data_IF_458339458189
#
_entry.id   IF_458339458189
#
_cell.length_a   1.000
_cell.length_b   1.000
_cell.length_c   1.000
_cell.angle_alpha   90.00
_cell.angle_beta   90.00
_cell.angle_gamma   90.00
#
_symmetry.space_group_name_H-M   'P 1'
#
loop_
_entity.id
_entity.type
_entity.pdbx_description
1 polymer ?
#
# COMPACT_ATOMS: atom_id res chain seq x y z
N UNK A 1 10.19 -29.10 -28.58
CA UNK A 1 11.12 -28.26 -26.72
C UNK A 1 9.74 -27.68 -26.14
N UNK A 2 9.52 -27.52 -25.18
CA UNK A 2 8.59 -26.56 -23.99
C UNK A 2 9.75 -25.44 -24.34
N UNK A 3 9.60 -24.48 -24.96
CA UNK A 3 10.25 -23.24 -23.94
C UNK A 3 9.55 -22.82 -22.42
N UNK A 4 10.55 -23.21 -21.56
CA UNK A 4 9.92 -23.34 -20.42
C UNK A 4 10.46 -21.38 -20.47
N UNK A 5 9.15 -20.47 -20.29
CA UNK A 5 8.90 -18.86 -19.74
C UNK A 5 9.78 -19.11 -18.33
N UNK A 6 11.60 -18.40 -18.43
CA UNK A 6 11.77 -18.16 -17.09
C UNK A 6 11.14 -17.33 -16.44
N UNK A 7 10.48 -16.98 -14.99
CA UNK A 7 10.11 -15.58 -14.67
C UNK A 7 10.58 -16.01 -13.84
N UNK A 8 11.28 -15.03 -13.09
CA UNK A 8 12.01 -14.12 -11.74
C UNK A 8 10.44 -14.21 -11.13
N UNK A 9 10.82 -14.44 -9.61
CA UNK A 9 10.17 -14.07 -8.75
C UNK A 9 10.32 -12.49 -8.34
N UNK A 10 8.52 -11.63 -8.55
CA UNK A 10 8.49 -10.52 -8.73
C UNK A 10 9.20 -9.70 -7.16
N UNK A 11 9.82 -8.62 -8.01
CA UNK A 11 10.66 -7.98 -6.91
C UNK A 11 10.08 -6.58 -7.27
N UNK A 12 9.92 -5.50 -6.12
CA UNK A 12 10.00 -3.97 -6.58
C UNK A 12 11.53 -3.53 -7.17
N UNK A 13 12.63 -4.38 -6.72
CA UNK A 13 14.24 -3.61 -6.98
C UNK A 13 14.21 -3.91 -8.34
N UNK A 14 13.22 -4.21 -9.17
CA UNK A 14 13.81 -5.03 -10.71
C UNK A 14 12.37 -4.37 -11.36
N UNK A 15 11.93 -2.86 -11.05
CA UNK A 15 11.08 -2.77 -12.27
C UNK A 15 12.08 -2.19 -13.66
N UNK A 16 11.44 -2.14 -14.52
CA UNK A 16 11.73 -1.66 -15.96
C UNK A 16 11.97 0.01 -16.22
N UNK A 17 10.77 0.23 -15.44
CA UNK A 17 10.38 1.54 -15.17
C UNK A 17 10.22 2.25 -14.33
N UNK A 18 9.89 3.44 -14.45
CA UNK A 18 9.77 4.65 -12.98
C UNK A 18 8.60 3.93 -12.03
N UNK A 19 8.81 3.81 -10.54
CA UNK A 19 7.69 2.86 -9.54
C UNK A 19 7.00 3.74 -9.72
N UNK A 20 6.46 5.07 -9.62
CA UNK A 20 5.51 5.47 -9.90
C UNK A 20 4.94 5.37 -11.05
N UNK A 21 4.91 5.49 -12.54
CA UNK A 21 5.02 5.23 -13.89
C UNK A 21 3.97 3.88 -13.86
N UNK A 22 5.04 2.89 -13.43
CA UNK A 22 4.41 1.69 -13.11
C UNK A 22 3.00 1.07 -12.44
N UNK A 23 2.79 2.36 -10.84
CA UNK A 23 1.71 2.25 -10.37
C UNK A 23 0.22 2.79 -11.24
N UNK A 24 0.78 3.60 -11.90
CA UNK A 24 -0.40 4.34 -12.34
C UNK A 24 -1.01 3.19 -13.47
N UNK A 25 0.08 3.24 -14.41
CA UNK A 25 -0.35 2.59 -15.37
C UNK A 25 -0.83 0.58 -14.81
N UNK A 26 -0.77 0.03 -13.79
CA UNK A 26 -1.17 -1.17 -12.96
C UNK A 26 -1.88 -1.18 -12.01
N UNK A 27 -2.24 0.48 -11.31
CA UNK A 27 -3.49 0.30 -10.63
C UNK A 27 -4.76 1.52 -10.77
N UNK A 28 -6.01 0.62 -11.16
CA UNK A 28 -6.75 1.50 -11.51
C UNK A 28 -7.19 2.46 -10.20
N UNK A 29 -7.57 4.02 -11.14
CA UNK A 29 -7.71 4.91 -10.14
C UNK A 29 -6.65 5.16 -9.20
N UNK A 30 -5.36 5.06 -9.12
CA UNK A 30 -4.13 5.55 -8.83
C UNK A 30 -3.92 6.82 -7.73
N UNK A 31 -4.11 7.88 -8.98
CA UNK A 31 -4.24 8.97 -8.53
C UNK A 31 -5.09 9.43 -7.57
N UNK A 32 -6.30 9.45 -7.95
CA UNK A 32 -7.36 9.13 -7.16
C UNK A 32 -7.35 8.52 -5.48
N UNK A 33 -6.80 7.22 -5.47
CA UNK A 33 -6.73 6.92 -4.36
C UNK A 33 -5.41 7.78 -3.66
N UNK A 34 -4.40 8.14 -4.05
CA UNK A 34 -3.42 9.27 -3.19
C UNK A 34 -4.54 10.71 -3.07
N UNK A 35 -5.43 11.25 -3.58
CA UNK A 35 -6.09 11.98 -3.64
C UNK A 35 -7.05 12.00 -2.68
N UNK A 36 -7.79 11.06 -2.26
CA UNK A 36 -8.00 10.60 -1.17
C UNK A 36 -7.93 10.35 0.27
N UNK A 37 -6.41 9.69 0.17
CA UNK A 37 -5.39 9.52 0.82
C UNK A 37 -5.48 11.16 1.43
N UNK A 38 -4.67 11.79 0.50
CA UNK A 38 -4.27 13.56 1.66
C UNK A 38 -5.31 13.77 2.03
N UNK A 39 -6.79 14.14 1.55
CA UNK A 39 -7.95 14.24 1.97
C UNK A 39 -8.37 13.62 3.40
N UNK A 40 -8.38 12.46 3.15
CA UNK A 40 -8.72 11.77 4.48
C UNK A 40 -7.54 11.76 6.02
N UNK A 41 -6.20 11.99 5.56
CA UNK A 41 -5.21 12.61 6.13
C UNK A 41 -5.64 13.59 6.98
N UNK A 42 -5.90 14.87 6.43
CA UNK A 42 -5.99 15.95 6.63
C UNK A 42 -6.65 15.87 8.17
N UNK A 43 -7.99 15.14 8.11
CA UNK A 43 -8.85 15.11 9.51
C UNK A 43 -7.93 14.55 10.90
N UNK A 44 -7.02 13.95 10.54
CA UNK A 44 -5.54 12.90 11.69
C UNK A 44 -4.93 13.38 12.03
N UNK A 45 -3.92 14.26 11.08
CA UNK A 45 -2.73 14.77 11.24
C UNK A 45 -2.86 15.97 12.20
N UNK A 46 -2.20 16.15 13.50
CA UNK A 46 -1.87 16.85 14.23
C UNK A 46 -0.63 17.59 14.58
N UNK A 47 -0.45 18.70 15.10
CA UNK A 47 0.37 18.89 15.35
C UNK A 47 1.53 18.15 16.66
N UNK A 48 2.77 18.07 16.58
CA UNK A 48 3.00 17.19 18.04
C UNK A 48 3.45 15.24 17.58
N UNK A 49 2.79 14.95 16.44
CA UNK A 49 1.78 13.58 16.68
C UNK A 49 3.03 12.40 15.43
N UNK A 50 2.67 11.74 15.24
CA UNK A 50 3.88 10.55 14.13
C UNK A 50 2.28 9.98 13.36
N UNK A 51 2.97 9.98 12.30
CA UNK A 51 2.39 9.59 10.70
C UNK A 51 3.13 8.56 9.93
N UNK A 52 2.52 7.79 9.75
CA UNK A 52 3.54 6.47 9.40
C UNK A 52 2.55 6.21 8.34
N UNK A 53 3.84 6.17 7.17
CA UNK A 53 3.31 5.02 5.59
C UNK A 53 4.12 3.69 6.10
N UNK A 54 3.35 2.42 6.05
CA UNK A 54 4.13 1.69 5.88
C UNK A 54 3.82 0.74 4.39
N UNK A 55 4.88 0.51 3.78
CA UNK A 55 5.25 -0.04 2.21
C UNK A 55 5.43 1.25 1.62
N UNK A 56 5.73 2.14 2.29
CA UNK A 56 6.30 3.09 1.28
C UNK A 56 6.63 3.69 0.21
N UNK A 57 7.33 2.69 -0.48
CA UNK A 57 8.32 3.04 -1.51
C UNK A 57 9.63 3.55 -1.83
N UNK A 58 9.35 4.40 -2.79
CA UNK A 58 9.49 5.78 -3.00
C UNK A 58 9.54 6.74 -2.64
N UNK A 59 8.30 6.81 -1.33
CA UNK A 59 7.89 8.09 -0.45
C UNK A 59 6.70 8.87 -0.66
N UNK A 60 6.00 8.28 -2.37
CA UNK A 60 5.42 9.60 -2.81
C UNK A 60 4.26 9.72 -1.65
N UNK A 61 3.34 9.14 -0.82
CA UNK A 61 2.51 9.56 -0.17
C UNK A 61 2.92 10.16 1.10
N UNK A 62 3.65 9.56 1.88
CA UNK A 62 4.23 10.50 2.80
C UNK A 62 4.98 11.71 2.90
N UNK A 63 5.74 11.50 1.74
CA UNK A 63 6.37 12.89 1.44
C UNK A 63 5.67 14.13 1.26
N UNK A 64 4.91 13.89 0.19
CA UNK A 64 3.71 14.86 0.13
C UNK A 64 3.03 15.13 1.22
N UNK A 65 2.30 14.58 2.25
CA UNK A 65 2.04 14.83 3.37
C UNK A 65 3.00 15.64 4.09
N UNK A 66 4.07 15.37 4.30
CA UNK A 66 5.16 16.07 5.10
C UNK A 66 5.22 17.50 4.36
N UNK A 67 5.28 17.71 3.12
CA UNK A 67 5.43 19.03 2.79
C UNK A 67 4.24 19.62 2.58
N UNK A 68 2.99 19.25 3.00
CA UNK A 68 1.77 19.48 2.99
C UNK A 68 1.80 20.47 4.31
N UNK A 69 2.20 19.37 5.59
CA UNK A 69 2.39 20.02 6.96
C UNK A 69 3.75 20.50 7.50
N UNK A 70 4.37 21.21 6.53
CA UNK A 70 6.12 21.91 6.84
C UNK A 70 6.02 22.84 7.85
N UNK A 71 4.54 23.28 8.01
CA UNK A 71 4.62 24.01 9.28
C UNK A 71 4.22 23.68 10.39
N UNK A 72 4.07 22.38 10.45
CA UNK A 72 3.47 21.88 12.14
C UNK A 72 4.97 20.74 12.13
N UNK A 73 5.88 22.26 12.90
CA UNK A 73 7.58 21.74 13.53
C UNK A 73 7.77 20.35 14.09
N UNK A 74 6.38 20.03 15.16
CA UNK A 74 7.12 18.74 15.92
C UNK A 74 6.11 17.84 15.41
N UNK A 75 5.46 17.76 14.60
CA UNK A 75 4.70 16.74 13.64
C UNK A 75 5.98 15.92 12.84
N UNK A 76 5.64 14.52 12.88
CA UNK A 76 6.86 13.44 12.60
C UNK A 76 6.37 12.59 11.46
N UNK A 77 6.32 12.05 9.71
CA UNK A 77 6.29 11.60 9.35
C UNK A 77 7.39 10.29 9.15
N UNK A 78 7.20 9.29 8.98
CA UNK A 78 7.93 8.32 8.91
C UNK A 78 7.47 7.10 7.62
N UNK A 79 8.14 6.97 6.76
CA UNK A 79 7.69 5.92 5.89
C UNK A 79 8.78 4.44 6.51
N UNK A 80 7.97 3.44 5.85
CA UNK A 80 8.84 2.34 6.00
C UNK A 80 8.54 1.40 5.24
N UNK A 81 9.57 0.63 4.41
CA UNK A 81 9.60 -0.67 3.76
C UNK A 81 10.63 -1.32 3.72
N UNK A 82 10.08 -2.40 2.90
CA UNK A 82 10.69 -3.78 3.45
C UNK A 82 12.58 -3.53 2.00
N UNK A 83 12.32 -2.64 0.41
CA UNK A 83 13.08 -2.57 -0.38
C UNK A 83 14.03 -1.41 0.52
N UNK A 84 15.40 -1.86 0.56
CA UNK A 84 16.07 -0.87 0.77
C UNK A 84 16.61 0.08 -0.61
N UNK A 85 16.41 -0.03 -1.41
CA UNK A 85 16.96 0.48 -2.89
C UNK A 85 15.27 1.68 -2.78
N UNK A 86 14.24 1.05 -3.07
CA UNK A 86 13.60 2.41 -2.88
C UNK A 86 13.40 3.68 -1.68
N UNK A 87 14.03 2.55 -0.35
CA UNK A 87 14.25 3.55 0.74
C UNK A 87 15.18 4.44 0.60
N UNK A 88 16.62 4.42 -0.63
CA UNK A 88 17.46 5.23 -0.80
C UNK A 88 17.25 6.35 -1.80
N UNK A 89 16.21 5.71 -2.58
CA UNK A 89 15.68 6.96 -3.81
C UNK A 89 14.72 7.86 -2.88
N UNK A 90 13.84 7.44 -2.06
CA UNK A 90 12.73 8.18 -1.22
C UNK A 90 13.56 9.25 0.11
N UNK A 91 14.88 8.71 0.17
CA UNK A 91 15.86 9.72 1.28
C UNK A 91 16.45 10.34 0.25
N UNK A 92 16.70 10.05 -0.66
CA UNK A 92 17.07 11.03 -1.88
C UNK A 92 16.46 12.43 -2.45
N UNK A 93 15.30 11.61 -2.99
CA UNK A 93 13.99 12.67 -3.36
C UNK A 93 13.63 13.58 -2.36
N UNK A 94 13.64 13.35 -1.05
CA UNK A 94 13.35 13.94 0.25
C UNK A 94 14.23 14.35 1.02
N UNK A 95 15.16 14.71 0.71
CA UNK A 95 16.22 14.86 1.79
C UNK A 95 16.23 16.43 2.05
N UNK A 96 15.62 17.56 1.52
CA UNK A 96 15.21 18.61 2.30
C UNK A 96 13.90 18.46 3.44
N UNK A 97 13.21 17.92 3.39
CA UNK A 97 12.37 17.33 4.59
C UNK A 97 12.92 16.99 5.77
N UNK A 98 12.94 18.00 6.43
CA UNK A 98 13.32 17.82 7.86
C UNK A 98 12.40 17.04 9.21
N UNK A 99 10.95 17.05 8.76
CA UNK A 99 9.89 15.98 9.61
C UNK A 99 9.89 14.99 9.17
N UNK A 100 10.06 14.47 7.89
CA UNK A 100 10.21 13.04 6.99
C UNK A 100 11.39 12.05 7.30
N UNK A 101 11.31 11.08 7.70
CA UNK A 101 12.29 9.54 7.19
C UNK A 101 11.53 8.58 7.33
N UNK A 102 12.80 8.25 6.76
CA UNK A 102 12.68 6.81 5.91
C UNK A 102 13.72 6.13 6.65
N UNK A 103 12.56 4.13 6.77
CA UNK A 103 13.45 3.01 7.58
C UNK A 103 13.37 2.08 6.41
N UNK A 104 14.36 1.23 6.43
CA UNK A 104 14.52 -0.34 5.37
C UNK A 104 13.70 -0.82 6.94
N UNK A 105 12.76 -1.90 6.88
CA UNK A 105 12.33 -2.62 7.81
C UNK A 105 11.34 -3.95 7.54
N UNK A 106 11.20 -4.33 7.91
CA UNK A 106 9.76 -5.70 7.95
C UNK A 106 8.90 -4.92 8.59
N UNK A 107 7.56 -4.55 8.60
CA UNK A 107 6.40 -4.20 8.97
C UNK A 107 6.13 -4.50 9.97
N UNK A 108 6.32 -6.06 9.77
CA UNK A 108 5.55 -6.74 11.04
C UNK A 108 6.47 -6.60 12.08
N UNK A 109 7.67 -6.61 11.75
CA UNK A 109 8.84 -6.65 12.96
C UNK A 109 8.93 -4.90 13.57
N UNK A 110 8.76 -3.79 12.82
CA UNK A 110 8.78 -2.55 13.22
C UNK A 110 8.40 -2.50 14.42
N UNK A 111 8.92 -1.49 15.36
CA UNK A 111 8.36 -0.83 16.22
C UNK A 111 8.08 0.50 16.46
N UNK A 112 6.82 0.51 15.92
CA UNK A 112 5.67 1.54 16.18
C UNK A 112 5.89 2.27 17.62
N UNK A 113 5.95 3.47 17.28
CA UNK A 113 5.41 4.26 18.48
C UNK A 113 3.98 5.12 18.47
N UNK A 114 3.37 6.30 19.66
CA UNK A 114 1.97 6.54 19.36
C UNK A 114 1.83 6.83 18.22
N UNK A 115 1.03 7.05 17.39
CA UNK A 115 0.61 7.81 16.66
C UNK A 115 -0.85 8.20 16.40
N UNK A 116 -1.29 9.52 14.96
CA UNK A 116 -2.45 9.26 15.08
C UNK A 116 -2.64 8.69 13.70
N UNK A 117 -1.92 8.74 12.90
CA UNK A 117 -2.61 8.20 11.51
C UNK A 117 -1.20 7.03 10.92
N UNK A 118 -1.98 5.91 10.55
CA UNK A 118 -0.93 4.91 9.70
C UNK A 118 -1.60 4.59 8.75
N UNK A 119 -0.90 4.33 7.51
CA UNK A 119 -1.44 4.42 5.96
C UNK A 119 -0.95 3.14 5.72
N UNK A 120 -1.57 2.40 4.85
CA UNK A 120 -0.75 0.77 4.42
C UNK A 120 -1.64 1.06 2.74
N UNK A 121 -0.83 0.83 1.85
CA UNK A 121 -1.04 1.07 0.29
C UNK A 121 -0.75 0.59 -0.41
N UNK A 122 -1.75 -1.50 -1.04
CA UNK A 122 -1.82 -2.33 -1.72
C UNK A 122 -0.48 -2.75 -1.25
N UNK A 123 -0.69 -3.25 0.56
CA UNK A 123 0.82 -3.91 0.86
C UNK A 123 0.37 -5.25 1.30
N UNK A 124 -0.51 -5.32 2.41
CA UNK A 124 -1.23 -6.58 2.80
C UNK A 124 -1.42 -7.76 1.84
N UNK A 125 -1.72 -7.39 0.98
CA UNK A 125 -1.82 -8.22 0.04
C UNK A 125 -0.54 -9.39 -0.46
N UNK A 126 0.97 -8.76 0.22
CA UNK A 126 1.76 -9.37 0.23
C UNK A 126 2.95 -10.38 1.73
N UNK A 127 1.63 -9.95 2.33
CA UNK A 127 2.32 -10.85 3.54
C UNK A 127 1.34 -11.99 3.64
N UNK A 128 1.70 -12.42 4.55
CA UNK A 128 1.24 -14.10 5.00
C UNK A 128 0.11 -13.69 6.30
N UNK A 129 -1.28 -14.02 6.05
CA UNK A 129 -2.24 -13.96 7.17
C UNK A 129 -1.40 -13.66 8.25
N UNK A 130 -0.75 -14.54 9.15
CA UNK A 130 -0.08 -14.12 10.39
C UNK A 130 0.91 -12.70 10.49
N UNK A 131 1.48 -12.64 9.41
CA UNK A 131 2.08 -11.03 8.72
C UNK A 131 1.08 -9.82 9.55
N UNK A 132 0.22 -9.96 9.02
CA UNK A 132 -0.71 -8.74 8.66
C UNK A 132 -1.70 -8.25 9.66
N UNK A 133 -2.00 -9.98 10.98
CA UNK A 133 -2.59 -10.04 11.64
C UNK A 133 -1.73 -9.02 13.08
N UNK A 134 -0.46 -9.56 12.52
CA UNK A 134 0.58 -9.02 13.64
C UNK A 134 0.41 -7.23 13.82
N UNK A 135 0.72 -7.29 12.13
CA UNK A 135 1.35 -5.75 11.82
C UNK A 135 -0.18 -4.57 12.47
N UNK A 136 -1.26 -5.40 11.43
CA UNK A 136 -3.03 -4.54 12.30
C UNK A 136 -2.70 -4.52 13.63
N UNK A 137 -2.39 -5.38 14.53
CA UNK A 137 -2.43 -5.51 15.82
C UNK A 137 -1.50 -4.40 16.45
N UNK A 138 -0.29 -4.46 15.79
CA UNK A 138 0.70 -3.32 16.09
C UNK A 138 0.02 -2.39 15.78
N UNK A 139 -0.08 -1.86 15.08
CA UNK A 139 -0.77 -0.55 14.78
C UNK A 139 -1.76 0.11 15.42
N UNK A 140 -2.72 -0.91 15.41
CA UNK A 140 -3.87 -0.59 16.53
C UNK A 140 -3.28 0.03 17.35
N UNK A 141 -2.87 -0.48 18.78
CA UNK A 141 -2.46 -0.66 20.46
C UNK A 141 -1.84 0.61 19.95
N UNK A 142 -0.94 1.22 18.92
CA UNK A 142 -0.10 2.54 19.18
C UNK A 142 -0.98 3.89 18.56
N UNK A 143 -2.04 3.76 17.80
CA UNK A 143 -3.16 4.64 17.48
C UNK A 143 -3.80 5.32 18.57
N UNK A 144 -3.82 6.38 18.41
CA UNK A 144 -4.19 7.38 19.37
C UNK A 144 -5.65 6.84 19.29
N UNK A 145 -6.39 7.52 20.73
CA UNK A 145 -8.26 7.76 20.26
C UNK A 145 -8.90 7.80 19.29
N UNK A 146 -8.23 9.16 18.80
CA UNK A 146 -8.73 10.23 17.66
C UNK A 146 -8.22 9.17 16.05
N UNK A 147 -7.02 8.77 16.13
CA UNK A 147 -6.18 8.20 15.27
C UNK A 147 -6.85 7.21 14.18
N UNK A 148 -6.06 7.71 13.21
CA UNK A 148 -7.03 6.46 12.09
C UNK A 148 -5.54 5.76 11.29
N UNK A 149 -6.28 4.43 10.79
CA UNK A 149 -5.35 3.18 9.77
C UNK A 149 -6.19 3.64 8.28
N UNK A 150 -5.45 3.90 6.96
CA UNK A 150 -6.19 4.21 6.12
C UNK A 150 -5.38 2.75 5.29
N UNK A 151 -6.18 1.95 4.46
CA UNK A 151 -5.62 0.95 4.14
C UNK A 151 -6.18 0.96 2.61
N UNK A 152 -5.70 0.60 1.51
CA UNK A 152 -5.87 0.46 0.24
C UNK A 152 -5.47 -1.04 -0.28
N UNK A 153 -5.80 -2.18 -0.80
CA UNK A 153 -5.96 -3.26 -1.07
C UNK A 153 -6.51 -3.80 -2.52
N UNK A 154 -5.44 -4.81 -3.31
CA UNK A 154 -6.46 -5.48 -4.14
C UNK A 154 -6.71 -6.89 -3.20
N UNK A 155 -7.98 -6.51 -2.95
CA UNK A 155 -9.21 -8.02 -2.80
C UNK A 155 -8.79 -9.07 -3.64
N UNK A 156 -10.02 -10.33 -3.39
CA UNK A 156 -10.42 -10.97 -4.11
C UNK A 156 -12.18 -11.09 -4.13
N UNK A 157 -12.60 -11.62 -5.32
CA UNK A 157 -14.16 -11.43 -5.24
C UNK A 157 -14.84 -13.05 -3.98
N UNK A 158 -15.43 -12.76 -3.87
CA UNK A 158 -16.51 -13.31 -2.71
C UNK A 158 -17.30 -14.89 -3.82
N UNK A 159 -16.63 -14.92 -4.93
CA UNK A 159 -17.39 -15.93 -5.62
C UNK A 159 -16.32 -16.23 -6.96
N UNK A 160 -16.29 -17.22 -7.49
CA UNK A 160 -15.25 -17.85 -8.33
C UNK A 160 -15.99 -17.06 -9.64
N UNK A 161 -17.10 -17.29 -9.88
CA UNK A 161 -17.92 -16.02 -11.42
C UNK A 161 -17.79 -14.99 -11.67
N UNK A 162 -18.27 -13.77 -10.22
CA UNK A 162 -17.38 -12.59 -9.85
C UNK A 162 -16.24 -12.39 -10.06
N UNK A 163 -15.27 -13.38 -9.81
CA UNK A 163 -13.48 -13.37 -9.70
C UNK A 163 -13.86 -13.70 -11.45
N UNK A 164 -13.57 -14.07 -12.34
CA UNK A 164 -13.42 -14.21 -13.31
C UNK A 164 -13.81 -13.15 -14.49
N UNK A 165 -14.93 -12.43 -14.01
CA UNK A 165 -15.70 -11.36 -14.84
C UNK A 165 -14.26 -10.28 -14.27
N UNK A 166 -14.00 -9.76 -13.12
CA UNK A 166 -13.72 -8.59 -12.70
C UNK A 166 -11.72 -9.08 -13.27
N UNK A 167 -11.32 -10.02 -13.18
CA UNK A 167 -9.97 -10.51 -13.90
C UNK A 167 -10.03 -10.21 -15.16
N UNK A 168 -10.82 -10.45 -16.01
CA UNK A 168 -11.34 -10.11 -17.43
C UNK A 168 -11.01 -8.39 -17.36
N UNK A 169 -12.44 -7.72 -16.69
CA UNK A 169 -11.97 -5.87 -16.55
C UNK A 169 -10.47 -5.52 -16.24
N UNK A 170 -10.08 -6.39 -15.63
CA UNK A 170 -8.62 -5.74 -15.17
C UNK A 170 -7.87 -6.28 -15.90
N UNK A 171 -7.86 -7.30 -16.75
CA UNK A 171 -7.01 -7.09 -17.61
C UNK A 171 -6.82 -6.10 -18.68
N UNK A 172 -8.24 -5.79 -19.41
CA UNK A 172 -8.62 -4.85 -20.34
C UNK A 172 -8.66 -3.36 -19.64
N UNK A 173 -8.08 -3.40 -18.68
CA UNK A 173 -7.46 -2.30 -18.08
C UNK A 173 -6.56 -1.83 -18.17
N UNK A 174 -5.76 -2.94 -17.96
CA UNK A 174 -4.37 -2.89 -18.61
C UNK A 174 -3.81 -2.73 -20.26
N UNK A 175 -4.55 -3.59 -20.94
CA UNK A 175 -4.82 -3.15 -22.18
C UNK A 175 -4.50 -1.90 -22.66
N UNK A 176 -5.92 -1.32 -21.84
CA UNK A 176 -5.84 0.69 -22.28
C UNK A 176 -4.84 0.88 -22.03
N UNK A 177 -3.95 0.43 -20.95
CA UNK A 177 -2.93 1.27 -20.43
C UNK A 177 -1.35 0.49 -21.04
N UNK A 178 -1.74 0.63 -22.00
CA UNK A 178 -0.65 -0.09 -22.62
C UNK A 178 0.27 -0.90 -22.56
N UNK A 179 -0.18 -1.98 -21.87
CA UNK A 179 0.58 -3.23 -21.81
C UNK A 179 0.30 -4.14 -22.38
N UNK A 180 1.51 -4.98 -23.09
CA UNK A 180 1.17 -6.17 -24.00
C UNK A 180 0.52 -7.63 -23.26
N UNK A 181 0.11 -8.20 -24.08
CA UNK A 181 -0.59 -9.81 -23.71
C UNK A 181 0.61 -10.29 -22.96
N UNK A 182 1.72 -10.20 -23.61
CA UNK A 182 3.05 -11.23 -22.97
C UNK A 182 3.28 -9.77 -21.59
N UNK A 183 3.68 -8.99 -21.40
CA UNK A 183 3.83 -7.92 -19.85
C UNK A 183 2.50 -8.64 -19.30
N UNK A 184 1.43 -8.95 -19.69
CA UNK A 184 -0.01 -9.10 -18.53
C UNK A 184 0.72 -10.16 -17.85
N UNK A 185 0.91 -11.28 -18.91
CA UNK A 185 1.17 -12.67 -18.62
C UNK A 185 2.36 -12.83 -17.72
N UNK A 186 3.26 -12.19 -17.83
CA UNK A 186 4.82 -12.21 -17.22
C UNK A 186 4.64 -11.72 -15.95
N UNK A 187 3.73 -10.37 -15.96
CA UNK A 187 3.45 -10.18 -14.45
C UNK A 187 2.68 -11.14 -13.60
N UNK A 188 1.91 -11.49 -14.33
CA UNK A 188 1.11 -12.83 -13.36
C UNK A 188 1.59 -13.95 -13.01
N UNK A 189 2.69 -14.61 -13.64
CA UNK A 189 3.19 -15.90 -13.46
C UNK A 189 4.06 -15.54 -12.58
N UNK A 190 4.61 -14.07 -12.11
CA UNK A 190 5.60 -13.78 -11.04
C UNK A 190 5.24 -13.59 -9.90
N UNK A 191 3.87 -12.75 -9.93
CA UNK A 191 3.24 -12.68 -8.36
C UNK A 191 2.82 -14.21 -8.17
N UNK A 192 2.82 -15.13 -9.04
CA UNK A 192 2.00 -16.36 -8.30
C UNK A 192 2.89 -16.62 -7.39
N UNK A 193 2.06 -17.07 -6.12
CA UNK A 193 2.56 -17.55 -4.70
C UNK A 193 3.34 -16.16 -3.88
N UNK A 194 3.09 -14.99 -4.56
CA UNK A 194 3.73 -13.84 -4.12
C UNK A 194 2.35 -13.23 -3.82
N UNK A 195 1.73 -12.82 -4.30
CA UNK A 195 -0.31 -12.30 -4.00
C UNK A 195 -0.48 -12.73 -2.78
N UNK A 196 -1.13 -12.43 -1.61
CA UNK A 196 -2.12 -13.25 -0.84
C UNK A 196 -3.37 -12.27 -0.47
N UNK A 197 -4.00 -12.25 -1.24
CA UNK A 197 -4.85 -11.03 -1.60
C UNK A 197 -6.15 -11.91 -0.73
N UNK A 198 -6.94 -11.48 0.21
CA UNK A 198 -7.98 -11.35 1.08
C UNK A 198 -9.33 -11.09 0.13
N UNK A 199 -10.39 -11.78 0.41
CA UNK A 199 -11.64 -10.48 -0.05
C UNK A 199 -11.87 -9.80 1.02
N UNK A 200 -12.95 -8.82 0.42
CA UNK A 200 -13.13 -7.62 1.15
C UNK A 200 -13.62 -7.87 2.61
N UNK A 201 -14.55 -9.48 2.94
CA UNK A 201 -15.14 -9.64 4.06
C UNK A 201 -14.07 -9.65 4.99
N UNK A 202 -12.89 -10.95 4.27
CA UNK A 202 -11.83 -10.99 4.98
C UNK A 202 -11.36 -10.27 5.85
N UNK A 203 -10.97 -9.18 5.08
CA UNK A 203 -10.39 -8.01 5.35
C UNK A 203 -10.87 -7.18 6.52
N UNK A 204 -12.39 -7.00 6.20
CA UNK A 204 -12.82 -7.03 7.80
C UNK A 204 -13.28 -7.42 8.72
N UNK A 205 -13.21 -8.59 8.79
CA UNK A 205 -13.11 -9.74 10.01
C UNK A 205 -11.61 -9.64 10.65
N UNK A 206 -10.69 -9.44 9.58
CA UNK A 206 -9.14 -9.39 9.85
C UNK A 206 -9.48 -7.89 10.89
N UNK A 207 -9.47 -6.79 10.64
CA UNK A 207 -9.71 -5.21 10.69
C UNK A 207 -10.30 -5.61 12.62
N UNK A 208 -11.67 -6.11 12.41
CA UNK A 208 -12.18 -6.21 13.61
C UNK A 208 -12.03 -6.64 15.00
N UNK A 209 -11.43 -7.96 14.19
CA UNK A 209 -10.82 -8.91 15.21
C UNK A 209 -8.98 -8.97 15.62
N UNK A 210 -8.96 -7.44 15.31
CA UNK A 210 -7.62 -6.65 15.83
C UNK A 210 -7.57 -5.51 16.90
N UNK A 211 -9.34 -5.46 16.75
CA UNK A 211 -9.67 -4.14 17.45
C UNK A 211 -10.48 -3.34 17.00
N UNK A 212 -10.56 -2.73 15.49
CA UNK A 212 -11.08 -1.57 15.38
C UNK A 212 -12.66 -2.04 14.64
N UNK A 213 -13.34 -0.51 15.56
CA UNK A 213 -14.73 -0.64 15.72
C UNK A 213 -15.63 -0.11 14.45
N UNK A 214 -15.27 1.22 14.17
CA UNK A 214 -15.46 1.96 13.34
C UNK A 214 -14.90 1.61 11.71
N UNK A 215 -15.44 1.10 11.13
CA UNK A 215 -14.11 0.54 9.25
C UNK A 215 -15.51 1.08 8.84
N UNK A 216 -15.36 1.74 7.97
CA UNK A 216 -15.88 2.20 6.14
C UNK A 216 -15.30 2.20 5.24
N UNK A 217 -15.79 1.15 3.96
CA UNK A 217 -15.44 1.50 2.47
C UNK A 217 -15.80 2.23 2.28
N UNK A 218 -14.69 3.16 1.51
CA UNK A 218 -14.98 5.04 1.40
C UNK A 218 -14.44 4.79 -0.17
N UNK A 219 -13.84 3.63 -1.01
CA UNK A 219 -13.62 3.99 -2.07
C UNK A 219 -13.26 2.26 -2.93
N UNK A 220 -13.60 2.05 -3.94
CA UNK A 220 -13.82 0.73 -4.61
C UNK A 220 -14.36 0.84 -6.09
N UNK A 221 -13.01 0.33 -6.81
CA UNK A 221 -13.18 -0.32 -8.15
C UNK A 221 -12.49 -1.76 -8.74
N UNK A 222 -13.96 -2.09 -8.66
CA UNK A 222 -13.57 -4.08 -8.56
C UNK A 222 -13.16 -4.35 -7.53
N UNK A 223 -11.58 -5.35 -7.92
CA UNK A 223 -11.36 -5.95 -6.67
C UNK A 223 -10.18 -4.90 -5.99
N UNK A 224 -10.31 -3.29 -5.94
CA UNK A 224 -9.74 -2.66 -5.75
C UNK A 224 -10.27 -1.37 -4.64
N UNK A 225 -9.73 -1.57 -3.73
CA UNK A 225 -10.89 -1.12 -2.15
C UNK A 225 -9.62 -0.24 -1.39
N UNK A 226 -10.53 0.78 -0.62
CA UNK A 226 -10.03 1.57 0.12
C UNK A 226 -10.66 2.14 1.63
#
# INVERSE_FOLDING_TARGET
MKKKISVNKWSFDNMPESYDSHLKRSIPLYQESQFFISKISSYFIKDEDINYEVGCANGTIIGSLAKEYSNFKNTKFVGVDLSKKLIIEAKKRYKNIKNLSFQSSNASQFNFKKCNLAIIHYVLQFMTDEEKKTLIKKIYKKLSKSGAMIVFEKTLMEDSYSQEIFSGIYQDFKFDNEYSPEEVIKKSLSLRSVMRSNTSESNLDLFRGCGFKSIYNFFKWGPFEG
#
